data_IF_143827416647
#
_entry.id   IF_143827416647
#
_cell.length_a   1.000
_cell.length_b   1.000
_cell.length_c   1.000
_cell.angle_alpha   90.00
_cell.angle_beta   90.00
_cell.angle_gamma   90.00
#
_symmetry.space_group_name_H-M   'P 1'
#
loop_
_entity.id
_entity.type
_entity.pdbx_description
1 polymer ?
#
# COMPACT_ATOMS: atom_id res chain seq x y z
N UNK A 1 13.86 12.47 -18.01
CA UNK A 1 12.81 12.89 -17.05
C UNK A 1 13.72 13.19 -15.81
N UNK A 2 13.60 13.73 -15.26
CA UNK A 2 14.58 13.96 -13.82
C UNK A 2 13.76 12.99 -12.82
N UNK A 3 14.26 12.06 -11.64
CA UNK A 3 13.85 11.33 -10.69
C UNK A 3 13.36 12.79 -9.71
N UNK A 4 12.40 13.01 -10.20
CA UNK A 4 11.92 14.73 -9.17
C UNK A 4 11.07 13.80 -8.26
N UNK A 5 11.60 14.29 -6.72
CA UNK A 5 11.36 13.83 -5.93
C UNK A 5 9.75 14.07 -5.35
N UNK A 6 8.77 12.62 -5.46
CA UNK A 6 7.47 13.14 -5.31
C UNK A 6 7.15 14.22 -4.52
N UNK A 7 7.74 14.28 -3.19
CA UNK A 7 7.88 15.25 -2.18
C UNK A 7 7.80 16.27 -2.60
N UNK A 8 9.03 16.74 -3.05
CA UNK A 8 9.16 18.08 -3.63
C UNK A 8 8.03 18.84 -4.79
N UNK A 9 7.83 17.74 -5.56
CA UNK A 9 6.89 17.94 -6.59
C UNK A 9 5.55 18.69 -5.48
N UNK A 10 5.14 17.57 -4.78
CA UNK A 10 4.00 18.19 -3.91
C UNK A 10 3.99 19.80 -2.93
N UNK A 11 5.51 19.26 -2.91
CA UNK A 11 5.56 20.93 -1.72
C UNK A 11 5.92 22.16 -2.84
N UNK A 12 5.98 22.12 -4.41
CA UNK A 12 6.13 23.27 -5.24
C UNK A 12 4.54 23.34 -5.68
N UNK A 13 3.73 22.16 -5.91
CA UNK A 13 2.58 22.29 -6.71
C UNK A 13 1.26 23.03 -5.59
N UNK A 14 1.40 22.40 -4.08
CA UNK A 14 0.97 22.65 -3.23
C UNK A 14 1.20 24.05 -2.19
N UNK A 15 2.49 24.78 -2.84
CA UNK A 15 3.22 25.77 -1.82
C UNK A 15 2.48 26.63 -0.67
N UNK A 16 0.96 27.36 -1.69
CA UNK A 16 0.02 28.36 -1.26
C UNK A 16 -1.37 27.54 -0.82
N UNK A 17 -1.30 26.27 -0.61
CA UNK A 17 -2.38 25.71 0.10
C UNK A 17 -1.90 25.54 1.43
N UNK A 18 -3.69 26.06 1.96
CA UNK A 18 -3.56 26.03 3.38
C UNK A 18 -4.30 25.09 3.95
N UNK A 19 -4.85 24.94 5.28
CA UNK A 19 -5.61 24.17 5.85
C UNK A 19 -6.63 24.30 5.22
N UNK A 20 -7.76 25.65 4.78
CA UNK A 20 -8.39 25.45 4.56
C UNK A 20 -8.81 25.30 3.53
N UNK A 21 -7.58 25.74 2.08
CA UNK A 21 -7.95 25.25 0.82
C UNK A 21 -8.01 23.85 0.73
N UNK A 22 -6.90 22.73 1.26
CA UNK A 22 -6.94 21.16 1.29
C UNK A 22 -8.86 21.04 1.63
N UNK A 23 -9.18 21.76 2.88
CA UNK A 23 -10.59 21.44 3.36
C UNK A 23 -12.17 21.79 2.21
N UNK A 24 -11.43 22.85 1.58
CA UNK A 24 -12.59 22.68 0.51
C UNK A 24 -12.45 21.72 -0.53
N UNK A 25 -11.58 21.32 -0.67
CA UNK A 25 -11.05 19.62 -1.75
C UNK A 25 -12.85 18.41 -1.53
N UNK A 26 -12.72 18.36 -2.40
CA UNK A 26 -14.15 17.07 -2.08
C UNK A 26 -13.06 15.82 -1.30
N UNK A 27 -13.67 15.40 -0.05
CA UNK A 27 -12.64 14.36 0.81
C UNK A 27 -12.56 13.35 0.21
N UNK A 28 -13.24 12.73 -0.77
CA UNK A 28 -12.35 11.88 -1.75
C UNK A 28 -11.28 11.89 -2.52
N UNK A 29 -11.18 13.21 -2.95
CA UNK A 29 -9.79 13.75 -3.76
C UNK A 29 -9.05 13.62 -2.78
N UNK A 30 -8.93 14.47 -1.57
CA UNK A 30 -8.01 14.44 -0.56
C UNK A 30 -7.04 12.95 -0.35
N UNK A 31 -8.33 12.01 0.04
CA UNK A 31 -8.28 10.48 0.08
C UNK A 31 -7.38 9.96 -0.43
N UNK A 32 -7.18 10.17 -1.89
CA UNK A 32 -6.66 9.79 -3.09
C UNK A 32 -5.40 10.89 -3.10
N UNK A 33 -5.32 11.83 -3.12
CA UNK A 33 -3.56 12.55 -2.95
C UNK A 33 -3.14 11.68 -1.59
N UNK A 34 -3.77 11.70 -0.48
CA UNK A 34 -2.77 10.94 0.58
C UNK A 34 -2.25 9.74 0.40
N UNK A 35 -3.14 8.87 -0.09
CA UNK A 35 -3.09 6.97 -0.70
C UNK A 35 -2.07 7.18 -1.76
N UNK A 36 -2.15 8.01 -2.63
CA UNK A 36 -0.55 8.63 -3.81
C UNK A 36 0.26 8.76 -3.15
N UNK A 37 0.06 9.78 -2.51
CA UNK A 37 1.84 10.49 -1.66
C UNK A 37 2.15 8.99 -0.45
N UNK A 38 1.30 8.48 -0.12
CA UNK A 38 1.98 7.28 0.82
C UNK A 38 2.25 5.75 -0.28
N UNK A 39 1.81 5.59 -1.11
CA UNK A 39 2.41 4.57 -2.15
C UNK A 39 3.83 4.93 -2.52
N UNK A 40 3.92 6.09 -2.56
CA UNK A 40 5.20 6.30 -2.96
C UNK A 40 6.44 7.10 -2.02
N UNK A 41 6.05 6.58 -0.92
CA UNK A 41 6.99 6.48 0.57
C UNK A 41 7.00 7.59 0.68
N UNK A 42 6.30 8.23 0.42
CA UNK A 42 6.20 9.97 1.30
C UNK A 42 5.43 9.72 2.62
N UNK A 43 5.85 9.83 3.96
CA UNK A 43 5.01 9.59 5.18
C UNK A 43 3.93 10.56 5.13
N UNK A 44 3.25 10.33 5.43
CA UNK A 44 1.81 11.70 5.90
C UNK A 44 1.16 10.68 7.18
N UNK A 45 0.91 12.29 8.27
CA UNK A 45 0.22 11.62 9.25
C UNK A 45 -0.59 10.40 9.42
N UNK A 46 -1.15 9.71 10.38
CA UNK A 46 -2.88 9.10 10.15
C UNK A 46 -3.81 10.26 10.85
N UNK A 47 -4.78 10.66 10.40
CA UNK A 47 -5.42 11.21 10.37
C UNK A 47 -6.71 10.65 11.42
N UNK A 48 -7.64 11.03 12.60
CA UNK A 48 -8.20 10.58 13.32
C UNK A 48 -9.50 11.38 13.65
N UNK A 49 -10.40 11.34 14.69
CA UNK A 49 -11.57 12.10 14.67
C UNK A 49 -10.97 13.32 14.65
N UNK A 50 -9.81 14.09 15.62
CA UNK A 50 -9.48 15.53 16.09
C UNK A 50 -8.63 15.83 14.71
N UNK A 51 -8.13 15.00 13.70
CA UNK A 51 -7.56 15.80 12.94
C UNK A 51 -7.80 15.16 11.72
N UNK A 52 -8.02 16.30 10.66
CA UNK A 52 -8.78 15.77 9.32
C UNK A 52 -7.30 15.69 8.31
N UNK A 53 -7.94 14.75 7.41
CA UNK A 53 -7.31 14.44 6.45
C UNK A 53 -6.27 15.89 5.31
N UNK A 54 -7.47 17.01 5.23
CA UNK A 54 -6.88 18.06 4.97
C UNK A 54 -5.60 18.99 6.15
N UNK A 55 -5.93 18.38 7.23
CA UNK A 55 -4.79 19.01 8.44
C UNK A 55 -3.92 18.05 8.42
N UNK A 56 -3.40 16.81 8.13
CA UNK A 56 -2.23 15.84 8.04
C UNK A 56 -1.65 16.33 6.69
N UNK A 57 -2.33 16.51 5.25
CA UNK A 57 -1.73 16.91 4.02
C UNK A 57 -0.60 18.66 4.43
N UNK A 58 -1.68 19.18 4.87
CA UNK A 58 -1.08 20.52 5.45
C UNK A 58 0.70 20.24 6.34
N UNK A 59 0.40 19.13 7.07
CA UNK A 59 1.55 19.31 7.94
C UNK A 59 2.73 18.63 7.23
N UNK A 60 1.87 17.77 6.11
CA UNK A 60 3.33 17.23 5.47
C UNK A 60 4.09 18.60 4.48
N UNK A 61 3.53 19.36 3.92
CA UNK A 61 3.24 20.88 3.27
C UNK A 61 3.99 21.69 4.03
N UNK A 62 4.15 21.41 5.56
CA UNK A 62 4.87 22.51 6.62
C UNK A 62 6.06 21.70 6.89
N UNK A 63 6.52 20.56 6.11
CA UNK A 63 7.81 19.64 6.61
C UNK A 63 9.06 20.52 6.14
N UNK A 64 10.07 20.70 6.71
CA UNK A 64 10.75 21.23 6.04
C UNK A 64 12.05 20.17 5.32
N UNK A 65 11.93 19.08 5.85
CA UNK A 65 12.90 17.52 5.10
C UNK A 65 11.51 16.35 4.92
N UNK A 66 11.80 15.80 3.99
CA UNK A 66 10.90 14.56 3.71
C UNK A 66 11.35 13.35 5.07
N UNK A 67 9.79 13.41 5.49
CA UNK A 67 9.96 12.49 7.14
C UNK A 67 10.25 11.06 6.66
N UNK A 68 11.69 10.70 7.06
CA UNK A 68 12.13 9.28 7.01
C UNK A 68 11.37 8.42 7.50
N UNK A 69 11.02 6.97 6.71
CA UNK A 69 10.54 5.84 7.49
C UNK A 69 11.31 4.97 8.21
N UNK A 70 11.44 5.78 9.26
CA UNK A 70 12.10 4.65 10.56
C UNK A 70 11.16 3.77 10.63
N UNK A 71 11.92 2.26 10.99
CA UNK A 71 12.00 0.91 10.50
C UNK A 71 10.30 0.21 11.44
N UNK A 72 10.18 1.42 12.36
CA UNK A 72 9.21 1.45 13.75
C UNK A 72 7.42 0.82 12.96
N UNK A 73 7.42 1.37 11.78
CA UNK A 73 5.70 1.52 11.48
C UNK A 73 5.02 0.82 10.13
N UNK A 74 6.12 -0.98 10.13
CA UNK A 74 5.07 -1.98 9.33
C UNK A 74 3.63 -2.13 9.93
N UNK A 75 3.54 -2.32 11.31
CA UNK A 75 1.90 -2.69 12.17
C UNK A 75 1.41 -1.45 11.60
N UNK A 76 1.87 -0.12 11.44
CA UNK A 76 1.08 1.09 11.83
C UNK A 76 0.03 1.05 9.98
N UNK A 77 0.67 0.32 9.27
CA UNK A 77 -0.60 0.40 7.72
C UNK A 77 -1.50 -0.27 7.69
N UNK A 78 -2.20 0.43 7.60
CA UNK A 78 -3.66 -0.25 7.93
C UNK A 78 -3.94 -1.59 6.76
N UNK A 79 -3.54 -2.71 7.18
CA UNK A 79 -4.21 -3.77 6.65
C UNK A 79 -5.57 -4.23 5.82
N UNK A 80 -6.11 -3.16 6.06
CA UNK A 80 -7.41 -3.30 5.32
C UNK A 80 -7.49 -2.25 3.94
N UNK A 81 -6.75 -1.68 3.53
CA UNK A 81 -6.43 -1.01 2.36
C UNK A 81 -5.39 -0.74 1.42
N UNK A 82 -4.35 -2.07 1.85
CA UNK A 82 -3.48 -2.18 1.03
C UNK A 82 -3.19 -3.87 1.18
N UNK A 83 -4.91 -4.38 0.79
CA UNK A 83 -4.73 -5.27 0.20
C UNK A 83 -4.53 -5.91 -1.27
N UNK A 84 -2.98 -5.41 -1.77
CA UNK A 84 -2.69 -6.05 -2.88
C UNK A 84 -3.28 -7.30 -2.89
N UNK A 85 -4.78 -7.61 -3.01
CA UNK A 85 -5.17 -8.59 -3.89
C UNK A 85 -4.81 -8.00 -5.48
N UNK A 86 -3.85 -8.06 -6.18
CA UNK A 86 -4.35 -8.21 -7.66
C UNK A 86 -4.45 -9.56 -7.47
N UNK A 87 -5.73 -10.17 -8.18
CA UNK A 87 -6.06 -11.21 -8.27
C UNK A 87 -5.18 -12.90 -8.65
N UNK A 88 -4.29 -12.08 -9.42
CA UNK A 88 -3.18 -12.53 -9.40
C UNK A 88 -2.50 -13.25 -8.45
N UNK A 89 -1.95 -12.38 -7.39
CA UNK A 89 -1.27 -13.01 -6.04
C UNK A 89 -2.45 -13.97 -5.40
N UNK A 90 -3.23 -13.37 -5.14
CA UNK A 90 -4.01 -14.59 -4.14
C UNK A 90 -4.41 -15.41 -4.88
N UNK A 91 -4.42 -15.65 -6.33
CA UNK A 91 -4.50 -17.24 -6.82
C UNK A 91 -2.90 -17.78 -6.89
N UNK A 92 -1.99 -17.07 -7.04
CA UNK A 92 -0.70 -17.78 -6.68
C UNK A 92 -0.29 -18.66 -5.11
N UNK A 93 -0.99 -17.52 -4.22
CA UNK A 93 -0.69 -18.18 -3.23
C UNK A 93 -1.61 -19.18 -2.64
N UNK A 94 -2.46 -19.23 -3.20
CA UNK A 94 -3.72 -20.50 -3.00
C UNK A 94 -2.98 -21.84 -3.70
N UNK A 95 -2.46 -21.23 -4.80
CA UNK A 95 -1.99 -22.51 -6.12
C UNK A 95 -0.55 -23.14 -5.27
N UNK A 96 0.48 -22.20 -4.45
CA UNK A 96 1.09 -22.50 -3.90
C UNK A 96 0.87 -23.81 -2.38
N UNK A 97 0.13 -23.04 -1.77
CA UNK A 97 -0.28 -24.54 -0.95
C UNK A 97 -0.95 -25.17 -1.42
N UNK A 98 -1.25 -25.49 -2.34
CA UNK A 98 -1.89 -26.51 -2.76
C UNK A 98 -1.50 -27.44 -3.71
N UNK A 99 -0.12 -26.79 -4.16
CA UNK A 99 1.14 -27.13 -4.66
C UNK A 99 1.95 -28.02 -3.60
N UNK A 100 2.22 -27.49 -2.62
CA UNK A 100 3.06 -28.14 -1.49
C UNK A 100 2.39 -28.81 -0.70
N UNK A 101 1.39 -29.27 -1.02
CA UNK A 101 0.59 -30.17 -0.06
C UNK A 101 -0.06 -31.50 -0.66
N UNK A 102 0.26 -31.06 -2.04
CA UNK A 102 0.27 -32.53 -3.01
C UNK A 102 1.59 -33.11 -3.15
N UNK A 103 2.93 -32.09 -2.66
CA UNK A 103 4.47 -32.75 -2.76
C UNK A 103 4.59 -33.53 -1.51
N UNK A 104 3.96 -32.87 -0.67
CA UNK A 104 4.16 -33.84 0.82
C UNK A 104 3.67 -35.25 1.25
N UNK A 105 2.77 -35.74 -0.02
CA UNK A 105 2.10 -37.10 0.40
C UNK A 105 3.36 -37.85 0.05
N UNK A 106 3.61 -38.69 0.89
CA UNK A 106 4.66 -39.86 0.80
C UNK A 106 4.01 -41.05 -0.65
N UNK A 107 4.67 -41.31 -1.68
CA UNK A 107 4.66 -41.56 -3.11
C UNK A 107 4.66 -43.15 -2.36
N UNK A 108 3.65 -43.88 -1.99
CA UNK A 108 3.14 -45.13 -2.02
C UNK A 108 3.13 -45.80 -3.66
N UNK A 109 4.10 -45.73 -4.21
CA UNK A 109 3.70 -46.78 -5.46
C UNK A 109 3.67 -48.09 -5.52
N UNK A 110 2.67 -48.96 -5.54
CA UNK A 110 2.40 -50.33 -5.73
C UNK A 110 1.81 -50.63 -7.33
N UNK A 111 2.97 -51.37 -8.02
CA UNK A 111 3.13 -51.45 -9.39
C UNK A 111 2.11 -52.38 -9.82
N UNK A 112 1.29 -52.80 -10.94
CA UNK A 112 1.32 -53.77 -11.80
C UNK A 112 0.07 -54.76 -11.79
N UNK A 113 -0.60 -55.59 -12.64
CA UNK A 113 -0.38 -55.20 -14.19
C UNK A 113 -1.88 -55.12 -14.70
N UNK A 114 -2.00 -54.34 -15.71
CA UNK A 114 -2.56 -54.28 -17.27
C UNK A 114 -3.35 -55.90 -17.28
N UNK A 115 -4.90 -55.98 -17.46
CA UNK A 115 -4.80 -57.54 -18.09
C UNK A 115 -5.86 -56.87 -19.40
N UNK A 116 -5.62 -57.28 -20.31
CA UNK A 116 -6.41 -56.83 -21.50
C UNK A 116 -6.83 -58.03 -22.04
N UNK A 117 -8.09 -58.16 -22.34
CA UNK A 117 -8.78 -59.47 -22.61
C UNK A 117 -9.10 -58.93 -24.47
#
# INVERSE_FOLDING_TARGET
VSESNLWELFQNDFENFTVSTFSQIKLRTQQVLRDYLRIRFVHISKNNKQKTIAQTLFECLQEEDQHEWMNEKIDDIPNDNYVLKPPKLARRIAYRDSTLSYIAQPTSQKHAPLNIK
#
